data_IF_790302718062
#
_entry.id   IF_790302718062
#
_cell.length_a   1.000
_cell.length_b   1.000
_cell.length_c   1.000
_cell.angle_alpha   90.00
_cell.angle_beta   90.00
_cell.angle_gamma   90.00
#
_symmetry.space_group_name_H-M   'P 1'
#
loop_
_entity.id
_entity.type
_entity.pdbx_description
1 polymer ?
#
# COMPACT_ATOMS: atom_id res chain seq x y z
N UNK A 1 42.29 14.10 41.45
CA UNK A 1 41.79 13.13 40.80
C UNK A 1 39.97 14.18 39.42
N UNK A 2 40.40 14.00 38.54
CA UNK A 2 39.13 13.72 37.25
C UNK A 2 39.03 12.88 36.63
N UNK A 3 37.88 12.32 36.85
CA UNK A 3 37.06 11.60 36.30
C UNK A 3 36.77 11.74 34.48
N UNK A 4 37.60 11.37 33.88
CA UNK A 4 37.43 11.39 32.37
C UNK A 4 36.58 10.66 31.83
N UNK A 5 35.29 11.01 31.86
CA UNK A 5 34.50 9.67 31.17
C UNK A 5 34.34 9.58 29.66
N UNK A 6 34.96 8.41 28.69
CA UNK A 6 34.70 8.77 27.65
C UNK A 6 33.22 8.48 27.35
N UNK A 7 31.80 9.83 26.98
CA UNK A 7 30.95 9.21 26.19
C UNK A 7 30.50 8.16 24.76
N UNK A 8 29.81 7.00 24.87
CA UNK A 8 29.69 6.27 24.26
C UNK A 8 28.46 6.95 22.91
N UNK A 9 29.48 6.81 21.85
CA UNK A 9 29.37 7.38 20.74
C UNK A 9 27.89 6.82 20.23
N UNK A 10 26.92 7.38 20.00
CA UNK A 10 25.57 6.68 19.43
C UNK A 10 25.76 6.56 18.30
N UNK A 11 25.18 5.79 17.35
CA UNK A 11 25.39 5.47 16.42
C UNK A 11 24.13 6.50 15.60
N UNK A 12 24.63 7.25 14.24
CA UNK A 12 24.04 8.02 13.83
C UNK A 12 23.26 7.14 12.97
N UNK A 13 22.05 6.29 13.90
CA UNK A 13 20.82 6.22 12.90
C UNK A 13 20.07 7.21 11.70
N UNK A 14 21.17 6.90 11.11
CA UNK A 14 20.48 8.33 10.03
C UNK A 14 19.76 7.08 9.39
N UNK A 15 18.29 7.63 9.84
CA UNK A 15 16.61 6.74 9.10
C UNK A 15 17.22 7.06 7.86
N UNK A 16 17.22 5.58 7.05
CA UNK A 16 17.70 5.52 5.50
C UNK A 16 16.92 6.76 4.96
N UNK A 17 17.33 7.65 3.99
CA UNK A 17 16.87 8.62 2.79
C UNK A 17 16.29 7.30 2.24
N UNK A 18 15.46 6.62 2.43
CA UNK A 18 14.77 6.39 1.18
C UNK A 18 13.87 7.23 0.91
N UNK A 19 14.93 7.74 -0.37
CA UNK A 19 14.55 8.45 -1.38
C UNK A 19 13.62 7.77 -2.02
N UNK A 20 12.17 8.26 -1.37
CA UNK A 20 11.10 7.82 -2.01
C UNK A 20 10.80 8.50 -3.11
N UNK A 21 11.62 8.03 -4.28
CA UNK A 21 10.76 8.08 -5.37
C UNK A 21 9.16 8.23 -5.48
N UNK A 22 8.08 8.88 -6.22
CA UNK A 22 7.42 8.51 -5.87
C UNK A 22 7.14 7.60 -7.05
N UNK A 23 6.90 6.82 -6.72
CA UNK A 23 6.40 5.42 -7.55
C UNK A 23 5.46 6.24 -8.72
N UNK A 24 5.64 5.69 -9.99
CA UNK A 24 4.98 6.86 -11.04
C UNK A 24 3.59 5.00 -11.04
N UNK A 25 2.52 5.64 -10.41
CA UNK A 25 1.15 5.20 -10.45
C UNK A 25 1.27 5.13 -12.10
N UNK A 26 0.60 4.03 -12.28
CA UNK A 26 0.56 3.98 -14.00
C UNK A 26 -0.86 3.79 -13.93
N UNK A 27 -2.05 4.27 -12.93
CA UNK A 27 -2.90 4.42 -13.09
C UNK A 27 -3.16 5.33 -12.17
N UNK A 28 -3.58 6.78 -12.33
CA UNK A 28 -3.66 8.01 -11.90
C UNK A 28 -5.15 7.76 -10.46
N UNK A 29 -5.46 8.32 -9.25
CA UNK A 29 -6.31 8.78 -8.25
C UNK A 29 -7.67 8.40 -9.70
N UNK A 30 -7.84 9.43 -10.23
CA UNK A 30 -8.80 9.45 -10.67
C UNK A 30 -9.64 9.19 -11.80
N UNK A 31 -8.74 8.04 -12.65
CA UNK A 31 -8.85 6.57 -13.50
C UNK A 31 -9.43 5.63 -12.58
N UNK A 32 -8.98 5.49 -11.38
CA UNK A 32 -9.18 4.72 -10.53
C UNK A 32 -10.78 4.85 -9.71
N UNK A 33 -10.96 5.55 -9.41
CA UNK A 33 -12.59 6.12 -9.32
C UNK A 33 -13.60 6.35 -9.72
N UNK A 34 -13.09 6.58 -11.68
CA UNK A 34 -13.89 6.02 -12.26
C UNK A 34 -13.91 4.77 -12.81
N UNK A 35 -12.77 3.79 -12.63
CA UNK A 35 -12.61 2.57 -12.91
C UNK A 35 -13.75 1.67 -11.72
N UNK A 36 -13.82 2.52 -10.42
CA UNK A 36 -14.46 1.85 -9.39
C UNK A 36 -16.32 2.11 -9.64
N UNK A 37 -16.28 3.36 -10.39
CA UNK A 37 -17.64 4.02 -10.27
C UNK A 37 -18.23 3.19 -11.50
N UNK A 38 -17.76 2.89 -12.35
CA UNK A 38 -18.19 2.61 -13.92
C UNK A 38 -17.82 0.35 -13.51
N UNK A 39 -17.84 0.39 -12.60
CA UNK A 39 -17.68 -1.22 -12.12
C UNK A 39 -16.85 -2.41 -12.99
N UNK A 40 -15.63 -1.15 -13.40
CA UNK A 40 -14.62 -2.17 -14.19
C UNK A 40 -13.72 -2.81 -13.40
N UNK A 41 -13.46 -1.88 -12.50
CA UNK A 41 -12.99 -2.42 -10.67
C UNK A 41 -13.56 -3.13 -10.45
N UNK A 42 -12.38 -4.28 -9.74
CA UNK A 42 -13.60 -5.97 -9.12
C UNK A 42 -13.12 -5.72 -7.42
N UNK A 43 -14.12 -5.33 -6.80
CA UNK A 43 -13.84 -5.60 -5.29
C UNK A 43 -13.55 -6.81 -4.85
N UNK A 44 -12.75 -7.16 -3.39
CA UNK A 44 -12.40 -8.11 -2.84
C UNK A 44 -13.38 -9.21 -2.74
N UNK A 45 -14.67 -8.85 -2.23
CA UNK A 45 -15.51 -9.36 -1.97
C UNK A 45 -16.63 -8.81 -2.16
N UNK A 46 -18.16 -9.08 -2.06
CA UNK A 46 -19.38 -8.50 -1.41
C UNK A 46 -19.91 -7.86 -0.55
N UNK A 47 -18.79 -8.05 0.53
CA UNK A 47 -18.61 -7.63 1.82
C UNK A 47 -17.52 -6.68 2.01
N UNK A 48 -16.53 -6.56 1.33
CA UNK A 48 -15.08 -6.27 1.43
C UNK A 48 -14.93 -5.04 0.20
N UNK A 49 -15.58 -4.37 0.12
CA UNK A 49 -15.63 -3.45 -0.95
C UNK A 49 -14.55 -2.47 -0.85
N UNK A 50 -13.69 -1.78 -0.02
CA UNK A 50 -12.94 -1.15 0.25
C UNK A 50 -11.60 -1.37 -0.32
N UNK A 51 -11.60 -2.84 -0.86
CA UNK A 51 -10.06 -3.25 -1.33
C UNK A 51 -10.91 -3.52 -2.61
N UNK A 52 -10.21 -3.28 -3.73
CA UNK A 52 -10.32 -2.98 -5.46
C UNK A 52 -8.99 -3.54 -5.77
N UNK A 53 -9.13 -4.77 -7.27
CA UNK A 53 -8.36 -5.21 -7.69
C UNK A 53 -8.54 -4.31 -9.18
N UNK A 54 -8.03 -3.80 -10.14
CA UNK A 54 -7.66 -2.85 -11.28
C UNK A 54 -6.32 -2.61 -11.71
N UNK A 55 -6.48 -3.17 -12.89
CA UNK A 55 -5.03 -3.11 -14.27
C UNK A 55 -3.87 -4.10 -13.07
N UNK A 56 -4.34 -5.32 -12.52
CA UNK A 56 -3.41 -6.22 -12.11
C UNK A 56 -2.70 -5.48 -10.62
N UNK A 57 -3.29 -4.20 -10.09
CA UNK A 57 -2.75 -3.40 -9.29
C UNK A 57 -4.12 -3.83 -8.19
N UNK A 58 -3.61 -4.00 -6.67
CA UNK A 58 -4.62 -3.86 -5.54
C UNK A 58 -4.74 -2.45 -5.23
N UNK A 59 -5.53 -1.76 -4.85
CA UNK A 59 -6.03 -0.18 -4.54
C UNK A 59 -6.86 -0.33 -3.11
N UNK A 60 -6.76 0.88 -2.03
CA UNK A 60 -7.42 0.82 -1.01
C UNK A 60 -8.56 2.49 -1.25
N UNK A 61 -9.66 2.11 -1.08
CA UNK A 61 -10.20 3.24 -0.86
C UNK A 61 -10.08 4.08 0.23
N UNK A 62 -9.47 5.60 0.70
CA UNK A 62 -9.20 6.49 1.56
C UNK A 62 -10.24 7.70 1.32
N UNK A 63 -9.89 8.44 2.81
CA UNK A 63 -10.75 10.00 2.87
C UNK A 63 -10.09 10.62 1.42
N UNK A 64 -9.11 10.79 0.90
CA UNK A 64 -8.77 11.71 -0.25
C UNK A 64 -8.25 11.07 -1.28
N UNK A 65 -8.95 10.00 -1.31
CA UNK A 65 -9.02 9.05 -2.74
C UNK A 65 -8.62 7.83 -2.36
N UNK A 66 -7.85 7.43 -3.87
CA UNK A 66 -7.54 5.58 -4.37
C UNK A 66 -6.26 5.76 -4.01
N UNK A 67 -5.72 4.71 -2.78
CA UNK A 67 -4.35 3.98 -2.57
C UNK A 67 -3.65 3.52 -3.48
N UNK A 68 -2.25 2.99 -4.23
CA UNK A 68 -2.40 2.08 -4.18
C UNK A 68 -1.36 1.34 -3.03
N UNK A 69 -1.84 -0.43 -3.54
CA UNK A 69 -0.81 -1.25 -2.23
C UNK A 69 0.38 -1.72 -3.11
N UNK A 70 1.33 -1.65 -2.65
CA UNK A 70 2.49 -1.18 -2.82
C UNK A 70 3.87 -2.73 -2.57
N UNK A 71 2.87 -3.28 -1.27
CA UNK A 71 3.21 -4.28 -0.27
C UNK A 71 3.33 -5.27 -0.68
N UNK A 72 4.09 -6.53 -0.92
CA UNK A 72 4.22 -7.34 -1.57
C UNK A 72 3.20 -8.32 -0.21
N UNK A 73 3.45 -8.43 0.65
CA UNK A 73 2.67 -9.15 1.53
C UNK A 73 1.05 -9.35 1.71
N UNK A 74 0.77 -8.08 1.67
CA UNK A 74 -0.49 -7.27 2.33
C UNK A 74 -1.10 -7.78 0.48
N UNK A 75 -0.25 -7.68 -1.14
CA UNK A 75 -1.08 -8.14 -2.14
C UNK A 75 -1.28 -9.35 -1.79
N UNK A 76 -0.53 -10.28 -1.85
CA UNK A 76 -0.44 -11.71 -1.27
C UNK A 76 -1.56 -12.19 -0.41
N UNK A 77 -2.09 -11.49 0.24
CA UNK A 77 -2.96 -11.79 1.50
C UNK A 77 -3.70 -11.86 0.91
N UNK A 78 -4.57 -10.07 0.53
CA UNK A 78 -5.36 -9.43 -0.83
C UNK A 78 -5.79 -10.74 -2.18
N UNK A 79 -4.97 -11.17 -2.97
CA UNK A 79 -5.00 -12.69 -3.32
C UNK A 79 -5.43 -13.58 -3.18
N UNK A 80 -4.92 -14.44 -1.92
CA UNK A 80 -5.83 -15.25 -1.20
C UNK A 80 -6.51 -15.35 -0.70
N UNK A 81 -7.37 -13.92 -0.27
CA UNK A 81 -8.41 -13.70 0.05
C UNK A 81 -9.74 -14.00 -1.12
N UNK A 82 -9.39 -13.56 -2.51
CA UNK A 82 -10.33 -12.96 -3.65
C UNK A 82 -10.17 -14.67 -4.17
N UNK A 83 -9.53 -15.27 -3.92
CA UNK A 83 -9.33 -16.09 -4.38
C UNK A 83 -10.14 -17.53 -3.51
N UNK A 84 -10.13 -17.63 -2.20
CA UNK A 84 -11.49 -18.05 -1.60
C UNK A 84 -12.80 -17.56 -1.88
N UNK A 85 -12.60 -16.11 -2.09
CA UNK A 85 -14.46 -15.26 -2.21
C UNK A 85 -14.60 -15.97 -3.20
N UNK A 86 -14.46 -16.36 -4.20
CA UNK A 86 -14.57 -16.51 -5.82
C UNK A 86 -15.44 -18.19 -5.86
N UNK A 87 -15.15 -18.90 -4.92
CA UNK A 87 -15.18 -20.38 -4.53
C UNK A 87 -16.71 -20.47 -3.73
N UNK A 88 -17.42 -19.56 -3.48
CA UNK A 88 -18.79 -19.50 -2.50
C UNK A 88 -19.62 -19.48 -4.07
#
# INVERSE_FOLDING_TARGET
MNHDTPQPTVPDHNPHSDTGQPLRLEVSHHEMGDAFDNGTATTLSDTITDFVLYQNAWWIADLAGWLRITDDLTIHRLERHARWARQK
#
